data_IF_220442087439
#
_entry.id   IF_220442087439
#
_cell.length_a   1.000
_cell.length_b   1.000
_cell.length_c   1.000
_cell.angle_alpha   90.00
_cell.angle_beta   90.00
_cell.angle_gamma   90.00
#
_symmetry.space_group_name_H-M   'P 1'
#
loop_
_entity.id
_entity.type
_entity.pdbx_description
1 polymer ?
#
# COMPACT_ATOMS: atom_id res chain seq x y z
N UNK A 1 -1.92 -18.08 23.10
CA UNK A 1 -1.04 -18.71 22.10
C UNK A 1 0.39 -17.36 22.77
N UNK A 2 1.18 -17.99 23.10
CA UNK A 2 2.22 -17.11 23.05
C UNK A 2 3.59 -17.85 22.13
N UNK A 3 4.09 -16.89 21.90
CA UNK A 3 5.52 -16.72 20.49
C UNK A 3 6.55 -16.14 20.87
N UNK A 4 7.77 -16.76 20.50
CA UNK A 4 9.19 -16.00 21.26
C UNK A 4 9.59 -15.54 20.01
N UNK A 5 9.81 -14.60 19.46
CA UNK A 5 11.04 -14.34 18.36
C UNK A 5 12.40 -14.49 18.90
N UNK A 6 13.47 -14.52 18.37
CA UNK A 6 15.09 -15.04 19.16
C UNK A 6 16.19 -14.36 18.68
N UNK A 7 16.76 -13.84 19.43
CA UNK A 7 18.32 -13.31 18.65
C UNK A 7 18.29 -12.97 17.50
N UNK A 8 17.46 -11.69 16.69
CA UNK A 8 17.42 -11.29 15.71
C UNK A 8 17.88 -9.68 15.79
N UNK A 9 18.49 -9.17 14.72
CA UNK A 9 18.43 -8.10 14.84
C UNK A 9 17.06 -7.23 14.27
N UNK A 10 16.93 -6.36 15.54
CA UNK A 10 15.38 -6.00 15.96
C UNK A 10 15.52 -4.52 15.36
N UNK A 11 14.48 -4.32 14.50
CA UNK A 11 14.46 -2.82 14.10
C UNK A 11 13.19 -2.92 14.68
N UNK A 12 12.85 -1.42 15.67
CA UNK A 12 12.06 -1.26 16.09
C UNK A 12 10.80 -0.20 15.91
N UNK A 13 11.30 0.58 14.84
CA UNK A 13 10.91 1.71 14.43
C UNK A 13 10.21 2.69 15.51
N UNK A 14 10.71 2.16 16.50
CA UNK A 14 10.14 3.49 18.28
C UNK A 14 11.46 4.07 18.85
N UNK A 15 12.02 3.55 18.01
CA UNK A 15 13.36 3.83 18.61
C UNK A 15 14.27 3.04 19.79
N UNK A 16 13.82 1.98 20.05
CA UNK A 16 14.36 0.81 20.54
C UNK A 16 15.26 -0.38 20.00
N UNK A 17 15.77 0.09 18.95
CA UNK A 17 16.57 -1.02 17.61
C UNK A 17 17.61 -1.93 18.89
N UNK A 18 17.51 -2.91 18.59
CA UNK A 18 18.33 -3.73 19.55
C UNK A 18 19.19 -4.92 18.39
N UNK A 19 20.69 -4.40 17.93
CA UNK A 19 21.71 -5.18 17.61
C UNK A 19 21.09 -6.92 17.65
N UNK A 20 20.80 -7.43 18.68
CA UNK A 20 20.66 -8.78 18.74
C UNK A 20 19.47 -8.47 19.82
N UNK A 21 18.13 -9.26 19.53
CA UNK A 21 16.99 -9.15 20.98
C UNK A 21 16.05 -10.16 20.44
N UNK A 22 14.91 -10.45 20.91
CA UNK A 22 14.20 -11.09 21.55
C UNK A 22 12.66 -9.93 21.32
N UNK A 23 11.55 -10.70 20.86
CA UNK A 23 10.03 -10.26 20.82
C UNK A 23 9.72 -11.54 21.09
N UNK A 24 8.63 -11.23 22.55
CA UNK A 24 7.54 -11.85 23.20
C UNK A 24 6.08 -11.50 22.43
N UNK A 25 5.66 -12.17 22.16
CA UNK A 25 3.85 -12.28 21.61
C UNK A 25 3.50 -12.99 22.00
N UNK A 26 2.19 -12.31 22.58
CA UNK A 26 0.97 -13.04 23.56
C UNK A 26 -0.01 -13.03 22.78
N UNK A 27 -1.23 -13.60 21.99
CA UNK A 27 -2.84 -14.03 21.97
C UNK A 27 -2.83 -12.76 20.64
N UNK A 28 -1.40 -12.82 19.64
CA UNK A 28 -1.55 -11.49 18.52
C UNK A 28 -0.74 -10.40 18.80
N UNK A 29 -0.51 -9.97 20.34
CA UNK A 29 -0.13 -8.42 20.62
C UNK A 29 1.43 -8.96 20.74
N UNK A 30 2.27 -8.00 20.96
CA UNK A 30 3.86 -7.65 21.39
C UNK A 30 3.33 -7.22 22.69
N UNK A 31 4.18 -8.06 23.47
CA UNK A 31 4.32 -7.62 25.09
C UNK A 31 5.77 -7.16 25.54
N UNK A 32 6.54 -7.82 24.48
CA UNK A 32 7.77 -7.18 25.29
C UNK A 32 9.11 -7.47 23.93
N UNK A 33 9.59 -6.76 24.16
CA UNK A 33 11.31 -6.20 23.10
C UNK A 33 12.23 -6.26 24.19
N UNK A 34 13.19 -7.16 24.17
CA UNK A 34 14.62 -6.92 25.27
C UNK A 34 15.57 -7.60 24.63
N UNK A 35 16.63 -7.24 25.01
CA UNK A 35 18.19 -8.44 24.37
C UNK A 35 18.19 -9.71 24.78
N UNK A 36 17.21 -10.44 25.47
CA UNK A 36 16.82 -11.55 26.08
C UNK A 36 15.43 -11.45 26.93
N UNK A 37 14.71 -12.33 26.44
CA UNK A 37 13.45 -12.38 27.41
C UNK A 37 13.23 -14.28 27.77
N UNK A 38 12.97 -14.52 29.05
CA UNK A 38 13.03 -16.02 29.69
C UNK A 38 11.37 -16.14 29.33
N UNK A 39 10.98 -16.97 28.31
CA UNK A 39 9.64 -17.58 28.07
C UNK A 39 10.01 -18.98 27.62
N UNK A 40 9.84 -19.96 28.80
CA UNK A 40 10.09 -21.13 28.30
C UNK A 40 8.33 -21.98 27.93
N UNK A 41 7.69 -20.93 28.06
CA UNK A 41 6.01 -21.42 27.78
C UNK A 41 5.81 -21.67 26.53
N UNK A 42 6.77 -20.24 25.64
CA UNK A 42 6.35 -19.49 24.18
C UNK A 42 6.79 -21.06 23.46
N UNK A 43 6.49 -20.57 22.15
CA UNK A 43 6.35 -21.33 20.82
C UNK A 43 7.60 -20.25 20.36
N UNK A 44 8.98 -20.96 20.22
CA UNK A 44 9.86 -19.87 19.47
C UNK A 44 10.21 -19.97 18.16
N UNK A 45 10.32 -19.13 17.44
CA UNK A 45 10.86 -18.66 16.65
C UNK A 45 12.23 -18.44 16.33
N UNK A 46 13.31 -19.32 15.25
CA UNK A 46 14.52 -18.25 15.77
C UNK A 46 14.90 -17.42 14.76
N UNK A 47 15.20 -16.30 15.08
CA UNK A 47 15.12 -15.16 14.32
C UNK A 47 16.76 -14.79 13.71
N UNK A 48 18.01 -16.15 14.31
CA UNK A 48 19.67 -15.98 14.37
C UNK A 48 19.56 -15.31 12.83
N UNK A 49 20.69 -14.22 12.60
CA UNK A 49 20.78 -14.05 10.99
C UNK A 49 19.74 -13.75 10.27
N UNK A 50 18.48 -12.75 10.76
CA UNK A 50 16.96 -12.47 10.61
C UNK A 50 17.21 -11.13 11.16
N UNK A 51 16.85 -9.99 10.50
CA UNK A 51 16.37 -8.68 10.35
C UNK A 51 15.01 -9.04 10.88
N UNK A 52 14.38 -8.91 12.25
CA UNK A 52 12.90 -8.41 12.53
C UNK A 52 12.46 -6.45 12.53
N UNK A 53 11.50 -6.70 11.73
CA UNK A 53 10.74 -5.42 11.76
C UNK A 53 9.27 -5.27 11.75
N UNK A 54 8.65 -3.90 11.78
CA UNK A 54 7.18 -4.07 11.68
C UNK A 54 7.54 -4.82 9.97
N UNK A 55 5.78 -4.92 9.71
CA UNK A 55 5.74 -5.57 8.42
C UNK A 55 5.16 -4.13 7.65
N UNK A 56 5.60 -3.88 6.23
CA UNK A 56 5.52 -2.89 5.76
C UNK A 56 3.79 -2.20 6.08
N UNK A 57 3.89 -1.14 5.22
CA UNK A 57 2.24 -0.41 5.25
C UNK A 57 2.29 0.47 3.53
N UNK A 58 1.18 -0.49 3.20
CA UNK A 58 1.12 -0.17 1.59
C UNK A 58 0.32 0.98 1.03
N UNK A 59 0.01 2.36 1.49
CA UNK A 59 -1.01 3.21 1.87
C UNK A 59 -1.74 3.67 0.42
N UNK A 60 -1.20 3.23 -0.78
CA UNK A 60 -2.84 3.15 -1.53
C UNK A 60 -2.28 1.76 -2.90
N UNK A 61 -2.86 0.81 -3.13
CA UNK A 61 -2.55 0.08 -4.23
C UNK A 61 -3.98 -0.46 -5.18
N UNK A 62 -3.75 -0.69 -6.50
CA UNK A 62 -5.23 -1.02 -7.10
C UNK A 62 -5.08 -2.38 -7.40
N UNK A 63 -5.36 -3.18 -6.45
CA UNK A 63 -5.19 -4.90 -7.06
C UNK A 63 -6.30 -5.80 -7.82
N UNK A 64 -6.98 -5.00 -8.17
CA UNK A 64 -8.22 -5.59 -8.93
C UNK A 64 -7.37 -5.81 -10.44
N UNK A 65 -6.59 -4.90 -10.51
CA UNK A 65 -5.75 -4.69 -11.75
C UNK A 65 -4.40 -6.17 -12.23
N UNK A 66 -4.14 -6.98 -11.47
CA UNK A 66 -3.37 -8.27 -10.75
C UNK A 66 -2.99 -9.05 -11.95
N UNK A 67 -3.98 -9.13 -12.59
CA UNK A 67 -4.27 -10.05 -13.89
C UNK A 67 -3.51 -9.86 -15.14
N UNK A 68 -3.69 -8.14 -15.27
CA UNK A 68 -2.27 -7.66 -16.36
C UNK A 68 -1.21 -6.81 -15.97
N UNK A 69 -0.80 -7.84 -14.95
CA UNK A 69 1.01 -7.26 -14.40
C UNK A 69 1.89 -7.17 -15.73
N UNK A 70 2.77 -5.83 -15.64
CA UNK A 70 3.31 -6.25 -17.01
C UNK A 70 3.30 -5.86 -18.32
N UNK A 71 1.78 -5.60 -18.62
CA UNK A 71 1.54 -5.02 -19.75
C UNK A 71 1.07 -3.36 -20.16
N UNK A 72 1.66 -2.81 -19.05
CA UNK A 72 1.55 -1.36 -18.81
C UNK A 72 3.05 -0.63 -19.04
N UNK A 73 4.00 -1.82 -18.65
CA UNK A 73 5.23 -1.38 -18.58
C UNK A 73 5.51 0.30 -19.30
N UNK A 74 5.45 0.43 -20.46
CA UNK A 74 5.84 2.19 -21.27
C UNK A 74 4.36 2.56 -21.37
N UNK A 75 2.97 2.78 -20.08
CA UNK A 75 1.75 3.35 -20.32
C UNK A 75 2.36 4.72 -19.52
N UNK A 76 2.03 6.16 -20.29
CA UNK A 76 1.35 7.00 -19.79
C UNK A 76 0.12 7.10 -18.89
N UNK A 77 -0.05 7.79 -18.00
CA UNK A 77 -1.06 7.66 -17.40
C UNK A 77 -2.19 8.13 -18.28
N UNK A 78 -2.19 8.78 -19.33
CA UNK A 78 -3.42 8.56 -20.29
C UNK A 78 -3.82 7.33 -20.98
N UNK A 79 -2.75 6.48 -21.09
CA UNK A 79 -2.65 5.33 -21.64
C UNK A 79 -3.27 4.51 -20.73
N UNK A 80 -2.76 4.33 -19.60
CA UNK A 80 -3.37 3.74 -18.39
C UNK A 80 -4.92 3.80 -18.09
N UNK A 81 -5.26 5.23 -18.41
CA UNK A 81 -6.52 5.33 -17.79
C UNK A 81 -7.53 4.71 -19.05
N UNK A 82 -7.18 5.09 -20.23
CA UNK A 82 -7.93 4.45 -21.55
C UNK A 82 -7.75 2.77 -21.33
N UNK A 83 -6.46 2.12 -21.33
CA UNK A 83 -6.35 0.67 -21.15
C UNK A 83 -7.41 0.19 -19.99
N UNK A 84 -7.03 0.44 -18.56
CA UNK A 84 -7.13 -0.03 -17.31
C UNK A 84 -9.10 0.15 -17.40
N UNK A 85 -9.16 1.36 -17.89
CA UNK A 85 -10.60 1.91 -17.32
C UNK A 85 -11.72 1.79 -18.25
N UNK A 86 -11.13 1.87 -19.66
CA UNK A 86 -12.14 2.09 -20.94
C UNK A 86 -12.22 0.67 -21.64
N UNK A 87 -11.12 0.28 -21.30
CA UNK A 87 -10.72 -1.46 -22.81
C UNK A 87 -10.82 -2.78 -21.72
N UNK A 88 -10.53 -2.67 -20.72
CA UNK A 88 -10.22 -3.67 -19.98
C UNK A 88 -11.59 -4.00 -19.00
N UNK A 89 -11.59 -3.32 -17.61
CA UNK A 89 -12.68 -3.04 -16.96
C UNK A 89 -13.94 -3.18 -17.02
N UNK A 90 -14.56 -3.02 -18.62
CA UNK A 90 -15.94 -2.98 -18.59
C UNK A 90 -16.08 -5.33 -18.92
N UNK A 91 -14.70 -5.65 -19.15
CA UNK A 91 -15.08 -7.17 -19.37
C UNK A 91 -14.68 -8.19 -17.88
N UNK A 92 -14.62 -7.22 -16.91
CA UNK A 92 -13.94 -7.96 -15.67
C UNK A 92 -15.52 -8.04 -15.22
N UNK A 93 -15.73 -9.32 -14.59
CA UNK A 93 -16.97 -10.13 -13.37
C UNK A 93 -16.45 -9.80 -12.37
N UNK A 94 -17.77 -10.10 -11.45
CA UNK A 94 -17.16 -10.28 -10.04
C UNK A 94 -15.59 -11.46 -9.68
N UNK A 95 -15.73 -12.56 -10.16
CA UNK A 95 -15.10 -13.46 -9.99
C UNK A 95 -13.92 -12.72 -10.72
N UNK A 96 -13.40 -12.33 -11.43
CA UNK A 96 -12.30 -12.19 -11.94
C UNK A 96 -11.46 -10.96 -10.99
N UNK A 97 -12.69 -10.08 -10.44
CA UNK A 97 -11.81 -9.04 -8.93
C UNK A 97 -11.67 -10.04 -8.25
N UNK A 98 -12.24 -11.03 -7.58
CA UNK A 98 -12.14 -11.52 -6.30
C UNK A 98 -10.68 -12.18 -6.70
N UNK A 99 -9.88 -13.37 -7.74
CA UNK A 99 -8.90 -13.41 -7.94
C UNK A 99 -7.76 -12.22 -8.72
N UNK A 100 -8.34 -10.98 -9.11
CA UNK A 100 -6.98 -10.08 -9.11
C UNK A 100 -6.91 -9.44 -8.03
N UNK A 101 -7.89 -9.23 -7.21
CA UNK A 101 -7.40 -8.90 -5.97
C UNK A 101 -7.39 -9.76 -4.71
N UNK A 102 -7.51 -11.16 -4.57
CA UNK A 102 -6.67 -12.42 -3.68
C UNK A 102 -5.35 -12.26 -4.08
N UNK A 103 -4.83 -12.73 -5.83
CA UNK A 103 -3.30 -12.76 -5.97
C UNK A 103 -2.56 -11.42 -5.16
N UNK A 104 -3.45 -10.17 -6.32
CA UNK A 104 -2.57 -8.62 -5.68
C UNK A 104 -2.14 -8.96 -4.01
N UNK A 105 -2.77 -8.83 -3.17
CA UNK A 105 -3.10 -8.92 -1.54
C UNK A 105 -1.94 -9.94 -0.99
N UNK A 106 -2.08 -11.01 -1.55
CA UNK A 106 -0.72 -12.28 -1.23
C UNK A 106 0.48 -12.19 -1.76
N UNK A 107 0.57 -11.44 -2.83
CA UNK A 107 1.78 -10.87 -3.42
C UNK A 107 2.29 -9.91 -2.38
N UNK A 108 1.48 -8.61 -2.34
CA UNK A 108 2.14 -7.74 -1.31
C UNK A 108 2.07 -8.53 -0.05
N UNK A 109 1.39 -9.94 0.61
CA UNK A 109 2.07 -9.83 1.84
C UNK A 109 3.35 -10.82 1.54
N UNK A 110 3.49 -11.22 0.65
CA UNK A 110 4.38 -12.09 0.42
C UNK A 110 6.18 -11.96 0.36
N UNK A 111 6.02 -9.88 -0.15
CA UNK A 111 6.86 -9.11 -0.66
C UNK A 111 6.87 -8.06 1.31
N UNK A 112 6.35 -8.57 2.09
CA UNK A 112 6.27 -8.34 3.05
C UNK A 112 5.53 -7.40 3.51
N UNK A 113 4.34 -6.80 3.29
CA UNK A 113 3.44 -5.79 2.87
C UNK A 113 2.48 -6.43 4.28
N UNK A 114 2.38 -6.16 5.66
CA UNK A 114 1.25 -6.40 6.21
C UNK A 114 0.10 -6.27 6.43
N UNK A 115 0.29 -4.62 6.04
CA UNK A 115 -1.23 -3.62 6.14
C UNK A 115 -0.73 -3.12 4.63
N UNK A 116 -2.43 -2.66 3.89
CA UNK A 116 -2.50 -2.51 2.27
C UNK A 116 -3.69 -1.87 2.64
N UNK A 117 -3.74 -0.29 1.97
CA UNK A 117 -4.85 0.04 1.66
C UNK A 117 -4.56 -0.42 0.11
N UNK A 118 -6.18 -0.97 -0.48
CA UNK A 118 -6.79 -1.34 -1.77
C UNK A 118 -7.98 -0.43 -2.07
N UNK A 119 -7.17 0.39 -2.63
CA UNK A 119 -8.15 1.72 -3.62
C UNK A 119 -8.98 0.72 -4.69
N UNK A 120 -9.96 0.96 -4.38
CA UNK A 120 -10.90 0.03 -5.26
C UNK A 120 -11.66 0.58 -5.86
N UNK A 121 -11.63 0.56 -7.39
CA UNK A 121 -12.45 1.89 -8.30
C UNK A 121 -13.13 0.47 -9.26
N UNK A 122 -13.25 -0.44 -9.29
CA UNK A 122 -13.79 -1.40 -10.04
C UNK A 122 -15.26 -1.63 -9.48
N UNK A 123 -15.81 -0.98 -9.28
CA UNK A 123 -17.14 -1.30 -8.54
C UNK A 123 -18.73 -0.71 -9.53
N UNK A 124 -18.43 -1.68 -10.34
CA UNK A 124 -19.17 -2.13 -11.27
C UNK A 124 -20.72 -2.40 -10.87
N UNK A 125 -20.80 -3.07 -10.11
CA UNK A 125 -21.98 -3.32 -9.15
C UNK A 125 -22.09 -3.72 -8.01
N UNK A 126 -22.68 -4.03 -7.08
CA UNK A 126 -22.71 -4.61 -5.97
C UNK A 126 -21.40 -5.55 -5.59
N UNK A 127 -22.12 -6.68 -6.55
CA UNK A 127 -21.17 -7.98 -6.52
C UNK A 127 -20.41 -7.85 -6.61
N UNK A 128 -19.66 -6.94 -7.22
CA UNK A 128 -18.07 -6.93 -7.82
C UNK A 128 -17.22 -6.40 -6.22
N UNK A 129 -18.06 -5.39 -6.12
CA UNK A 129 -17.83 -4.48 -4.13
C UNK A 129 -17.64 -5.84 -3.60
N UNK A 130 -18.16 -6.73 -3.66
CA UNK A 130 -18.39 -8.05 -2.32
C UNK A 130 -17.19 -8.92 -2.54
N UNK A 131 -17.32 -8.95 -3.64
CA UNK A 131 -16.22 -9.98 -4.36
C UNK A 131 -14.60 -9.56 -3.87
N UNK A 132 -14.55 -8.17 -4.06
CA UNK A 132 -13.08 -7.52 -3.64
C UNK A 132 -13.07 -7.26 -2.18
N UNK A 133 -14.27 -7.19 -1.59
CA UNK A 133 -14.02 -7.66 -0.03
C UNK A 133 -13.86 -9.20 0.50
N UNK A 134 -14.13 -9.77 -0.37
CA UNK A 134 -14.02 -11.34 -0.08
C UNK A 134 -12.69 -11.71 -0.12
N UNK A 135 -12.05 -10.88 -1.19
CA UNK A 135 -10.77 -11.61 -1.80
C UNK A 135 -10.03 -11.01 -0.35
N UNK A 136 -10.35 -9.70 0.28
CA UNK A 136 -9.67 -9.12 1.12
C UNK A 136 -9.71 -9.86 2.48
N UNK A 137 -10.75 -10.52 2.78
CA UNK A 137 -10.97 -10.89 3.79
C UNK A 137 -10.37 -12.56 4.02
N UNK A 138 -10.11 -13.38 2.64
CA UNK A 138 -10.11 -14.88 2.27
C UNK A 138 -7.84 -14.33 2.14
N UNK A 139 -7.88 -13.47 2.28
CA UNK A 139 -5.98 -13.12 2.51
C UNK A 139 -5.80 -12.73 3.75
N UNK A 140 -4.26 -13.61 4.39
CA UNK A 140 -4.23 -13.53 5.88
C UNK A 140 -3.88 -12.07 6.25
N UNK A 141 -3.87 -11.26 5.77
CA UNK A 141 -3.33 -9.91 6.89
C UNK A 141 -4.09 -8.59 6.71
N UNK A 142 -3.73 -7.98 7.09
CA UNK A 142 -4.44 -6.36 7.34
C UNK A 142 -4.74 -5.95 5.82
N UNK A 143 -5.75 -5.11 5.75
CA UNK A 143 -6.52 -4.74 4.70
C UNK A 143 -7.32 -3.52 5.18
N UNK A 144 -6.79 -2.19 4.02
CA UNK A 144 -8.37 -0.87 4.25
C UNK A 144 -8.60 -1.28 3.26
N UNK A 145 -10.11 -1.72 2.90
CA UNK A 145 -11.13 -1.47 1.51
C UNK A 145 -11.51 -0.27 1.51
N UNK A 146 -10.49 0.50 0.64
CA UNK A 146 -10.69 1.72 -0.18
C UNK A 146 -11.91 1.84 -1.11
N UNK A 147 -13.39 1.62 -1.05
CA UNK A 147 -14.33 1.97 -1.58
C UNK A 147 -13.69 3.26 -2.45
N UNK A 148 -13.18 3.17 -3.47
CA UNK A 148 -13.25 4.50 -4.56
C UNK A 148 -14.43 4.43 -5.74
N UNK A 149 -14.67 5.76 -5.94
CA UNK A 149 -15.66 5.69 -6.98
C UNK A 149 -15.14 5.63 -8.19
N UNK A 150 -15.71 5.66 -9.47
CA UNK A 150 -15.37 4.88 -11.13
C UNK A 150 -14.91 6.21 -11.27
N UNK A 151 -13.97 6.41 -12.70
CA UNK A 151 -13.95 7.58 -13.30
C UNK A 151 -14.93 8.55 -13.65
N UNK A 152 -15.96 8.68 -13.37
CA UNK A 152 -17.25 9.56 -13.42
C UNK A 152 -16.58 10.82 -12.11
N UNK A 153 -17.71 12.27 -12.90
CA UNK A 153 -17.60 12.92 -11.64
C UNK A 153 -18.74 13.20 -10.43
N UNK A 154 -19.54 11.87 -10.80
CA UNK A 154 -20.59 11.61 -9.88
C UNK A 154 -20.49 11.19 -8.60
N UNK A 155 -21.10 11.99 -7.30
CA UNK A 155 -20.72 11.74 -5.95
C UNK A 155 -20.48 9.79 -5.68
N UNK A 156 -20.35 9.71 -4.87
CA UNK A 156 -20.17 8.01 -4.36
C UNK A 156 -21.67 7.97 -4.41
N UNK A 157 -22.21 6.81 -3.88
CA UNK A 157 -23.74 6.27 -4.04
C UNK A 157 -23.57 5.80 -2.34
N UNK A 158 -24.31 6.62 -1.73
CA UNK A 158 -24.43 6.72 -0.20
C UNK A 158 -25.47 5.29 0.64
N UNK A 159 -26.03 5.04 -0.36
CA UNK A 159 -26.33 3.62 -0.16
C UNK A 159 -25.77 2.26 -0.23
N UNK A 160 -24.98 2.39 -0.98
CA UNK A 160 -23.65 1.77 -1.32
C UNK A 160 -22.71 1.77 -0.50
N UNK A 161 -22.59 2.71 0.35
CA UNK A 161 -21.45 3.15 1.08
C UNK A 161 -21.57 2.60 2.56
N UNK A 162 -22.97 2.53 3.06
CA UNK A 162 -23.87 2.09 3.85
C UNK A 162 -23.95 0.82 3.95
N UNK A 163 -24.31 0.29 3.12
CA UNK A 163 -24.59 -1.27 2.41
C UNK A 163 -22.72 -2.16 3.11
N UNK A 164 -21.83 -1.52 2.60
CA UNK A 164 -20.73 -1.97 2.90
C UNK A 164 -19.80 -2.06 3.97
N UNK A 165 -20.19 -0.40 4.81
CA UNK A 165 -19.77 -0.25 5.73
C UNK A 165 -20.95 -1.26 7.00
N UNK A 166 -21.54 -1.50 6.81
CA UNK A 166 -22.39 -2.76 7.79
C UNK A 166 -21.86 -4.20 7.31
N UNK A 167 -21.33 -4.64 6.28
CA UNK A 167 -20.72 -6.01 5.97
C UNK A 167 -19.63 -6.05 6.63
N UNK A 168 -18.73 -5.03 6.70
CA UNK A 168 -16.83 -5.04 6.63
C UNK A 168 -17.26 -5.05 8.72
N UNK A 169 -16.74 -6.65 9.46
CA UNK A 169 -16.80 -6.79 10.86
C UNK A 169 -15.56 -6.45 11.26
N UNK A 170 -15.53 -6.09 12.47
CA UNK A 170 -14.45 -6.20 13.25
C UNK A 170 -13.38 -6.94 12.53
N UNK A 171 -11.70 -6.63 12.71
CA UNK A 171 -11.03 -7.52 12.45
C UNK A 171 -9.98 -6.72 11.56
N UNK A 172 -9.46 -7.93 10.85
CA UNK A 172 -8.34 -7.74 9.91
C UNK A 172 -8.75 -7.05 8.58
N UNK A 173 -9.55 -6.42 8.26
CA UNK A 173 -10.55 -6.02 7.28
C UNK A 173 -11.35 -4.09 7.61
N UNK A 174 -10.66 -3.59 7.43
CA UNK A 174 -11.48 -2.03 7.28
C UNK A 174 -11.88 -1.36 6.65
N UNK A 175 -12.18 0.12 6.60
CA UNK A 175 -12.69 0.58 4.98
C UNK A 175 -12.33 2.42 5.38
N UNK A 176 -11.99 2.50 4.44
CA UNK A 176 -11.85 3.95 4.01
C UNK A 176 -12.77 4.03 2.63
N UNK A 177 -12.61 5.75 2.42
CA UNK A 177 -13.06 6.26 1.18
C UNK A 177 -12.78 6.67 0.15
N UNK A 178 -12.69 6.34 -1.00
CA UNK A 178 -11.41 6.91 -1.73
C UNK A 178 -12.08 8.07 -2.88
N UNK A 179 -11.45 9.09 -3.04
CA UNK A 179 -12.19 10.34 -4.10
C UNK A 179 -10.89 10.61 -5.28
N UNK A 180 -11.84 10.73 -6.20
CA UNK A 180 -10.33 11.04 -7.35
C UNK A 180 -10.56 12.83 -7.31
N UNK A 181 -10.75 13.52 -6.40
CA UNK A 181 -10.09 14.90 -5.69
C UNK A 181 -10.91 15.68 -7.10
N UNK A 182 -10.80 17.06 -6.77
CA UNK A 182 -11.30 18.14 -7.66
C UNK A 182 -10.52 18.68 -9.14
N UNK A 183 -10.06 17.93 -9.35
CA UNK A 183 -9.53 17.67 -10.75
C UNK A 183 -10.27 16.68 -11.65
N UNK A 184 -11.13 16.42 -11.07
CA UNK A 184 -12.09 15.06 -12.01
C UNK A 184 -13.71 15.49 -11.55
N UNK A 185 -13.77 15.87 -10.65
CA UNK A 185 -15.24 16.15 -10.10
C UNK A 185 -15.36 18.02 -9.93
N UNK A 186 -16.58 18.62 -8.84
CA UNK A 186 -16.22 19.47 -8.29
C UNK A 186 -16.16 19.63 -6.86
N UNK A 187 -15.52 20.91 -6.28
CA UNK A 187 -15.44 20.47 -4.98
C UNK A 187 -16.73 20.65 -4.00
N UNK A 188 -17.64 20.84 -4.40
CA UNK A 188 -19.25 20.56 -3.94
C UNK A 188 -19.49 19.16 -3.51
N UNK A 189 -19.07 18.74 -4.83
CA UNK A 189 -19.42 16.86 -4.64
C UNK A 189 -18.10 16.55 -3.71
N UNK A 190 -17.06 16.70 -3.90
CA UNK A 190 -16.22 16.65 -2.79
C UNK A 190 -16.31 16.89 -1.22
N UNK A 191 -16.56 17.98 -0.69
CA UNK A 191 -17.36 17.95 0.14
C UNK A 191 -18.93 17.24 0.99
N UNK A 192 -19.58 16.88 -0.07
CA UNK A 192 -20.26 16.00 0.65
C UNK A 192 -20.18 14.90 0.73
N UNK A 193 -19.08 14.20 -0.18
CA UNK A 193 -18.25 13.43 -0.32
C UNK A 193 -17.52 13.00 1.66
N UNK A 194 -16.82 13.57 1.50
CA UNK A 194 -16.16 14.17 2.92
C UNK A 194 -17.00 14.16 3.72
N UNK A 195 -18.17 15.01 3.98
CA UNK A 195 -19.37 15.07 5.30
C UNK A 195 -19.52 13.71 5.47
N UNK A 196 -20.04 12.61 4.04
CA UNK A 196 -20.12 11.06 4.46
C UNK A 196 -19.36 10.72 4.78
N UNK A 197 -17.80 10.48 4.67
CA UNK A 197 -17.20 9.83 5.05
C UNK A 197 -16.93 9.87 6.76
N UNK A 198 -17.22 11.32 6.68
CA UNK A 198 -17.39 11.55 8.37
C UNK A 198 -18.31 11.01 9.02
N UNK A 199 -19.81 10.98 9.10
CA UNK A 199 -20.62 10.56 9.08
C UNK A 199 -20.68 8.78 9.33
N UNK A 200 -19.83 8.39 8.53
CA UNK A 200 -19.42 6.94 8.92
C UNK A 200 -18.22 6.38 9.79
N UNK A 201 -17.66 7.59 10.12
CA UNK A 201 -16.47 8.00 10.85
C UNK A 201 -15.03 6.68 10.03
N UNK A 202 -15.09 7.37 8.74
CA UNK A 202 -14.14 6.80 7.52
C UNK A 202 -13.27 8.03 7.26
N UNK A 203 -12.12 7.44 7.62
CA UNK A 203 -10.71 7.88 6.32
C UNK A 203 -10.87 8.09 5.26
N UNK A 204 -10.28 9.10 4.36
CA UNK A 204 -10.52 9.46 3.01
C UNK A 204 -9.20 9.26 2.17
N UNK A 205 -9.26 8.75 1.37
CA UNK A 205 -7.86 8.71 0.23
C UNK A 205 -8.30 9.45 -0.99
N UNK A 206 -6.82 10.46 -1.65
CA UNK A 206 -7.36 11.37 -2.39
C UNK A 206 -6.23 11.42 -3.47
N UNK A 207 -6.67 11.46 -5.10
CA UNK A 207 -5.63 11.34 -5.65
C UNK A 207 -5.70 12.83 -5.97
N UNK A 208 -4.41 13.55 -6.02
CA UNK A 208 -4.49 14.90 -6.17
C UNK A 208 -2.84 15.31 -7.09
N UNK A 209 -2.95 16.19 -7.66
CA UNK A 209 -1.65 17.06 -8.85
C UNK A 209 -0.92 15.53 -9.86
N UNK A 210 -1.62 14.57 -10.04
CA UNK A 210 -1.49 13.64 -11.00
C UNK A 210 -1.56 13.92 -12.45
N UNK A 211 -0.88 13.15 -13.68
CA UNK A 211 -0.69 13.65 -14.90
C UNK A 211 -0.77 14.78 -15.50
N UNK A 212 0.10 15.86 -14.70
CA UNK A 212 0.75 17.11 -14.83
C UNK A 212 -0.42 18.07 -14.66
N UNK A 213 -1.09 18.06 -14.03
CA UNK A 213 -2.01 19.06 -14.00
C UNK A 213 -1.50 20.24 -12.82
N UNK A 214 -0.44 20.86 -13.26
CA UNK A 214 0.49 22.01 -12.63
C UNK A 214 -1.15 23.39 -12.66
N UNK A 215 -1.01 23.60 -11.50
CA UNK A 215 -1.72 25.15 -11.53
C UNK A 215 -3.55 24.87 -10.78
N UNK A 216 -3.95 23.71 -10.53
CA UNK A 216 -5.00 23.34 -10.15
C UNK A 216 -5.12 23.78 -8.57
N UNK A 217 -3.99 23.62 -8.22
CA UNK A 217 -3.69 23.85 -6.26
C UNK A 217 -4.96 23.18 -5.56
N UNK A 218 -5.06 22.03 -5.97
CA UNK A 218 -6.67 21.33 -5.19
C UNK A 218 -6.26 21.53 -3.72
N UNK A 219 -4.89 21.15 -2.91
CA UNK A 219 -5.11 21.43 -1.56
C UNK A 219 -5.61 23.09 -1.08
N UNK A 220 -5.10 23.61 -1.78
CA UNK A 220 -5.70 24.86 -1.15
C UNK A 220 -6.96 25.16 -1.32
N UNK A 221 -8.14 24.42 -2.41
CA UNK A 221 -9.31 24.51 -2.68
C UNK A 221 -9.85 23.72 -1.58
N UNK A 222 -9.17 22.85 -0.96
CA UNK A 222 -9.91 22.16 0.51
C UNK A 222 -9.75 23.28 1.69
N UNK A 223 -8.81 23.44 1.55
CA UNK A 223 -8.47 24.60 2.70
C UNK A 223 -9.06 25.94 2.78
N UNK A 224 -9.39 26.38 1.47
CA UNK A 224 -10.83 27.54 1.54
C UNK A 224 -12.11 27.06 1.89
N UNK A 225 -11.82 25.67 1.94
CA UNK A 225 -13.21 25.21 2.27
C UNK A 225 -13.49 24.46 3.58
N UNK A 226 -12.09 25.07 4.57
CA UNK A 226 -12.24 24.30 5.67
C UNK A 226 -12.35 22.55 5.72
N UNK A 227 -11.90 21.43 4.86
CA UNK A 227 -11.52 20.77 4.48
C UNK A 227 -10.67 19.40 4.99
N UNK A 228 -9.30 20.33 5.22
CA UNK A 228 -8.43 19.35 5.10
C UNK A 228 -8.30 19.11 7.17
N UNK A 229 -7.99 17.98 7.33
CA UNK A 229 -8.09 16.85 8.22
C UNK A 229 -6.84 16.28 8.20
N UNK A 230 -6.26 15.48 9.76
CA UNK A 230 -5.74 14.21 9.82
C UNK A 230 -6.08 13.15 9.11
N UNK A 231 -7.10 12.82 8.92
CA UNK A 231 -8.25 11.92 8.06
C UNK A 231 -7.63 11.64 6.77
N UNK A 232 -7.29 12.56 6.38
CA UNK A 232 -7.33 12.60 4.71
C UNK A 232 -5.77 12.06 4.51
N UNK A 233 -5.76 11.23 3.44
CA UNK A 233 -4.45 10.93 2.80
C UNK A 233 -4.61 11.41 1.31
N UNK A 234 -3.58 12.31 1.10
CA UNK A 234 -3.22 12.69 -0.71
C UNK A 234 -2.30 11.78 -1.15
N UNK A 235 -2.68 11.54 -2.27
CA UNK A 235 -1.85 10.30 -3.19
C UNK A 235 -1.43 11.13 -4.60
N UNK A 236 -0.40 11.20 -4.72
CA UNK A 236 1.01 11.40 -5.92
C UNK A 236 1.64 13.06 -4.96
N UNK A 237 0.33 13.76 -5.68
CA UNK A 237 0.93 15.07 -5.03
C UNK A 237 2.12 15.91 -5.76
N UNK A 238 2.46 15.72 -7.10
CA UNK A 238 3.41 15.64 -8.09
C UNK A 238 3.09 17.14 -8.68
N UNK A 239 2.02 17.23 -8.72
CA UNK A 239 1.61 18.95 -9.50
C UNK A 239 1.28 19.64 -8.34
N UNK A 240 1.45 19.67 -7.06
CA UNK A 240 0.94 20.94 -5.73
C UNK A 240 2.10 21.81 -5.35
N UNK A 241 1.91 22.72 -5.33
CA UNK A 241 2.90 24.02 -4.75
C UNK A 241 3.68 23.75 -3.50
N UNK A 242 4.85 24.36 -3.00
CA UNK A 242 5.24 24.27 -1.72
C UNK A 242 4.42 25.04 -0.97
N UNK A 243 3.73 25.74 -0.75
CA UNK A 243 2.66 26.32 0.25
C UNK A 243 1.41 25.18 0.43
N UNK A 244 0.90 24.54 -0.68
CA UNK A 244 -0.02 23.22 -0.49
C UNK A 244 0.64 22.37 0.26
N UNK A 245 1.94 21.88 0.52
CA UNK A 245 2.27 21.19 0.94
C UNK A 245 2.30 21.82 2.53
N UNK A 246 2.65 22.77 2.75
CA UNK A 246 2.71 23.40 4.20
C UNK A 246 1.21 23.35 4.43
N UNK A 247 -0.14 23.70 4.26
CA UNK A 247 -1.19 23.50 4.37
C UNK A 247 -1.93 21.81 4.80
N UNK A 248 -0.73 20.86 4.00
CA UNK A 248 -0.82 19.70 4.55
C UNK A 248 -0.47 19.23 5.74
N UNK A 249 0.98 19.72 5.84
CA UNK A 249 1.38 19.80 7.51
C UNK A 249 0.52 20.42 8.54
N UNK A 250 0.22 21.35 8.59
CA UNK A 250 -0.30 22.14 9.37
C UNK A 250 -1.72 21.44 9.87
N UNK A 251 -2.47 20.70 8.74
CA UNK A 251 -3.45 20.03 8.76
C UNK A 251 -3.40 18.97 9.26
N UNK A 252 -2.37 18.06 9.57
CA UNK A 252 -2.05 16.84 10.03
C UNK A 252 -2.28 15.69 9.21
N UNK A 253 -2.61 16.05 7.57
CA UNK A 253 -2.78 14.93 6.93
C UNK A 253 -1.32 14.86 6.00
N UNK A 254 -2.30 13.50 5.35
CA UNK A 254 -0.95 12.79 4.84
C UNK A 254 -1.09 12.32 3.70
N UNK A 255 0.58 12.49 2.95
CA UNK A 255 0.81 12.15 1.07
C UNK A 255 1.65 10.69 1.18
N UNK A 256 1.00 9.25 0.33
CA UNK A 256 0.79 8.62 -0.24
C UNK A 256 1.67 8.79 -1.96
N UNK A 257 2.81 8.64 -1.82
CA UNK A 257 3.80 8.76 -2.78
C UNK A 257 3.96 6.92 -3.90
N UNK A 258 4.39 7.31 -4.80
CA UNK A 258 4.46 5.98 -5.81
C UNK A 258 5.29 6.08 -6.60
N UNK A 259 6.78 6.69 -5.93
CA UNK A 259 7.89 7.19 -6.99
C UNK A 259 8.52 6.19 -7.93
N UNK A 260 7.94 4.90 -8.59
CA UNK A 260 8.24 4.34 -9.70
C UNK A 260 7.18 4.45 -10.66
N UNK A 261 5.73 4.34 -10.20
CA UNK A 261 4.79 4.97 -10.82
C UNK A 261 4.79 6.29 -11.38
N UNK A 262 5.11 6.85 -10.30
CA UNK A 262 4.23 8.75 -10.80
C UNK A 262 5.88 8.68 -11.82
N UNK A 263 7.08 8.25 -11.90
CA UNK A 263 8.12 8.46 -13.06
C UNK A 263 7.76 7.46 -14.30
N UNK A 264 7.68 6.49 -13.97
CA UNK A 264 7.31 5.75 -15.27
C UNK A 264 5.90 6.04 -16.21
N UNK A 265 4.72 7.01 -15.28
CA UNK A 265 3.91 7.27 -16.15
C UNK A 265 3.64 8.66 -16.77
N UNK A 266 4.93 9.64 -16.31
CA UNK A 266 4.80 10.73 -16.68
C UNK A 266 4.47 11.98 -15.40
N UNK A 267 3.95 11.36 -14.66
CA UNK A 267 3.51 12.55 -13.51
C UNK A 267 4.30 13.51 -12.71
N UNK A 268 5.78 13.18 -12.68
CA UNK A 268 6.76 14.27 -12.80
C UNK A 268 7.57 13.85 -12.01
N UNK A 269 8.80 14.73 -11.38
CA UNK A 269 10.05 14.22 -10.38
C UNK A 269 9.35 14.14 -8.95
N UNK A 270 9.59 13.03 -8.42
CA UNK A 270 9.21 12.68 -7.12
C UNK A 270 9.40 13.76 -5.72
N UNK A 271 8.45 14.12 -4.99
CA UNK A 271 8.31 15.18 -3.87
C UNK A 271 8.68 15.00 -2.81
N UNK A 272 8.98 14.15 -2.93
CA UNK A 272 10.11 13.36 -0.83
C UNK A 272 10.88 14.96 -0.80
N UNK A 273 11.98 15.51 -1.50
CA UNK A 273 12.71 16.59 -0.50
C UNK A 273 11.46 17.95 -0.21
N UNK A 274 10.73 17.82 -1.55
CA UNK A 274 9.84 19.07 -0.93
C UNK A 274 8.75 19.18 0.57
N UNK A 275 8.05 17.94 0.08
CA UNK A 275 7.79 17.48 1.65
C UNK A 275 8.28 17.28 2.86
N UNK A 276 9.71 16.92 2.71
CA UNK A 276 10.05 16.92 4.41
C UNK A 276 10.80 18.33 4.59
N UNK A 277 10.77 19.11 3.51
CA UNK A 277 11.11 20.96 3.71
C UNK A 277 10.27 21.66 4.03
N UNK A 278 8.23 21.43 3.61
CA UNK A 278 7.45 21.84 3.99
C UNK A 278 6.74 21.45 5.43
N UNK A 279 8.05 20.18 6.26
CA UNK A 279 7.53 19.68 7.60
C UNK A 279 6.31 18.13 7.14
N UNK A 280 6.31 17.95 6.10
CA UNK A 280 5.39 16.40 5.87
C UNK A 280 5.86 15.57 5.20
N UNK A 281 6.12 14.53 5.93
CA UNK A 281 6.61 12.68 5.57
C UNK A 281 5.85 12.06 4.57
N UNK A 282 6.48 11.91 3.58
CA UNK A 282 5.82 10.81 2.82
C UNK A 282 5.22 10.06 3.17
N UNK A 283 4.33 8.92 2.87
CA UNK A 283 3.96 7.62 2.69
C UNK A 283 4.61 6.40 1.60
N UNK A 284 4.44 5.39 1.50
CA UNK A 284 4.52 4.82 0.40
C UNK A 284 3.27 3.78 -0.20
N UNK A 285 3.41 3.93 -1.59
CA UNK A 285 2.55 2.63 -2.15
C UNK A 285 3.16 2.24 -3.32
N UNK A 286 2.77 1.14 -4.02
CA UNK A 286 2.81 0.27 -4.88
C UNK A 286 1.98 1.16 -5.92
N UNK A 287 1.01 1.32 -5.65
CA UNK A 287 -0.14 2.27 -6.76
C UNK A 287 -0.47 1.20 -7.85
N UNK A 288 0.06 1.35 -8.88
CA UNK A 288 -0.81 0.40 -10.20
C UNK A 288 0.50 -0.38 -10.63
N UNK A 289 -0.63 -2.12 -10.47
CA UNK A 289 -0.12 -3.18 -10.71
C UNK A 289 0.10 -3.76 -12.08
N UNK A 290 -0.17 -2.87 -13.26
CA UNK A 290 0.43 -3.24 -14.43
C UNK A 290 1.78 -2.91 -14.98
N UNK A 291 2.23 -1.50 -13.77
CA UNK A 291 2.97 -0.80 -14.62
C UNK A 291 4.42 -1.11 -13.52
N UNK A 292 3.96 -1.50 -12.51
CA UNK A 292 4.74 -1.65 -11.18
C UNK A 292 5.11 -3.28 -10.69
N UNK A 293 6.33 -3.14 -10.52
CA UNK A 293 7.24 -4.12 -9.37
C UNK A 293 6.08 -4.25 -7.88
N UNK A 294 5.49 -5.51 -7.13
CA UNK A 294 4.41 -5.27 -6.27
C UNK A 294 5.46 -5.30 -4.93
N UNK A 295 6.63 -4.66 -4.57
CA UNK A 295 7.62 -5.14 -3.31
C UNK A 295 7.89 -2.93 -2.83
N UNK A 296 7.68 -3.03 -1.41
CA UNK A 296 8.13 -1.76 -0.94
C UNK A 296 9.82 -1.75 -1.15
N UNK A 297 10.57 -2.80 -1.66
CA UNK A 297 12.23 -2.70 -1.30
C UNK A 297 12.24 -1.60 -2.75
N UNK A 298 11.68 -1.98 -3.71
CA UNK A 298 11.75 -1.21 -5.09
C UNK A 298 11.33 0.28 -4.86
N UNK A 299 10.51 0.76 -4.30
CA UNK A 299 9.74 1.62 -4.28
C UNK A 299 10.74 2.38 -3.05
N UNK A 300 11.19 2.04 -2.34
CA UNK A 300 12.35 3.00 -1.11
C UNK A 300 13.48 3.11 -2.30
N UNK A 301 13.76 1.95 -2.84
CA UNK A 301 15.28 2.40 -3.90
C UNK A 301 15.00 3.55 -4.87
N UNK A 302 13.85 3.48 -5.24
CA UNK A 302 13.49 4.72 -6.24
C UNK A 302 13.39 6.24 -5.61
N UNK A 303 12.79 5.79 -4.45
CA UNK A 303 12.49 7.09 -3.70
C UNK A 303 13.88 7.81 -3.24
N UNK A 304 14.82 6.68 -2.72
CA UNK A 304 16.17 6.67 -2.36
C UNK A 304 17.08 7.01 -2.98
N UNK A 305 17.35 6.86 -4.29
CA UNK A 305 17.81 7.07 -5.48
C UNK A 305 18.02 7.84 -6.25
N UNK A 306 16.48 8.67 -6.30
CA UNK A 306 16.18 9.78 -7.19
C UNK A 306 16.83 11.07 -6.26
N UNK A 307 16.36 11.01 -4.40
CA UNK A 307 16.04 12.05 -3.88
C UNK A 307 17.93 12.32 -3.19
N UNK A 308 18.53 10.69 -2.93
CA UNK A 308 20.06 11.10 -2.96
C UNK A 308 21.21 11.68 -4.20
N UNK A 309 20.28 11.84 -5.06
CA UNK A 309 20.80 12.20 -6.52
C UNK A 309 20.78 13.75 -6.25
N UNK A 310 19.48 14.15 -5.88
CA UNK A 310 19.29 15.69 -6.33
C UNK A 310 20.34 16.33 -4.97
N UNK A 311 19.70 16.00 -3.76
CA UNK A 311 20.26 16.84 -2.78
C UNK A 311 21.20 15.81 -1.76
N UNK A 312 21.70 14.68 -1.51
CA UNK A 312 21.75 14.02 -0.82
C UNK A 312 21.43 13.73 1.11
N UNK A 313 19.88 14.17 1.08
CA UNK A 313 20.12 14.84 2.15
C UNK A 313 18.54 13.06 2.87
N UNK A 314 18.33 12.70 2.07
CA UNK A 314 18.04 11.01 2.64
C UNK A 314 18.38 10.36 3.31
N UNK A 315 17.95 9.71 4.29
CA UNK A 315 18.77 7.85 4.89
C UNK A 315 17.74 7.24 4.62
N UNK A 316 18.70 6.01 4.90
CA UNK A 316 17.56 4.41 4.77
C UNK A 316 16.93 4.59 6.22
N UNK A 317 17.06 5.19 7.05
CA UNK A 317 15.91 4.97 8.22
C UNK A 317 14.80 5.69 7.97
N UNK A 318 14.75 6.96 6.88
CA UNK A 318 13.82 7.46 7.28
C UNK A 318 12.84 6.95 5.68
N UNK A 319 13.00 6.40 4.75
CA UNK A 319 12.58 5.22 4.36
C UNK A 319 12.04 4.15 4.94
N UNK A 320 12.53 3.05 5.97
CA UNK A 320 11.81 2.82 6.63
C UNK A 320 10.56 2.82 7.58
N UNK A 321 10.60 4.42 7.35
CA UNK A 321 9.49 4.68 8.81
C UNK A 321 8.34 5.28 7.82
N UNK A 322 8.85 5.56 6.37
CA UNK A 322 7.68 5.96 5.34
C UNK A 322 7.20 4.99 5.31
N UNK A 323 7.48 3.31 5.32
CA UNK A 323 6.83 2.47 4.87
C UNK A 323 6.84 2.15 6.55
N UNK A 324 6.33 2.20 7.07
CA UNK A 324 6.14 1.65 8.46
C UNK A 324 5.20 2.49 9.22
N UNK A 325 6.16 2.71 10.06
CA UNK A 325 5.26 3.87 11.33
C UNK A 325 4.44 4.78 10.93
N UNK A 326 5.08 5.57 9.79
CA UNK A 326 4.40 7.11 8.87
C UNK A 326 3.20 6.05 8.10
N UNK A 327 3.51 5.43 7.32
CA UNK A 327 2.68 4.66 6.85
C UNK A 327 1.37 4.17 7.66
N UNK A 328 1.47 3.46 8.35
CA UNK A 328 0.76 2.99 9.46
C UNK A 328 -0.37 4.54 10.17
N UNK A 329 0.29 5.73 10.40
CA UNK A 329 -0.03 6.86 10.77
C UNK A 329 -1.13 7.20 10.05
N UNK A 330 -0.59 7.34 8.61
CA UNK A 330 -1.54 7.77 6.98
C UNK A 330 -3.08 7.26 7.40
N UNK A 331 -2.64 5.46 7.40
CA UNK A 331 -3.91 4.74 7.41
C UNK A 331 -4.99 4.86 9.27
N UNK A 332 -4.38 5.29 9.56
CA UNK A 332 -4.95 5.37 11.35
C UNK A 332 -4.60 4.33 11.12
N UNK A 333 -3.34 3.77 11.33
CA UNK A 333 -3.34 2.31 12.48
C UNK A 333 -2.41 2.56 13.50
N UNK A 334 -1.74 3.56 13.73
CA UNK A 334 -0.30 3.96 14.77
C UNK A 334 -0.74 3.26 15.74
N UNK A 335 -1.89 3.06 16.32
CA UNK A 335 -2.25 2.46 17.86
C UNK A 335 -2.12 0.66 17.42
N UNK A 336 -2.25 0.65 16.40
CA UNK A 336 -2.35 -0.87 16.17
C UNK A 336 -0.94 -1.91 15.62
N UNK A 337 -0.42 -0.94 14.36
CA UNK A 337 0.76 -1.42 13.80
C UNK A 337 1.70 -0.51 13.30
N UNK A 338 2.70 -0.90 12.83
CA UNK A 338 3.58 0.32 12.36
C UNK A 338 5.53 0.37 13.21
N UNK A 339 5.42 -0.64 14.16
CA UNK A 339 6.35 -0.03 15.51
C UNK A 339 6.01 -1.59 16.28
N UNK A 340 7.23 -2.06 16.40
CA UNK A 340 7.62 -2.81 17.34
C UNK A 340 7.38 -2.56 18.67
N UNK A 341 6.12 -1.89 19.14
CA UNK A 341 6.12 -1.54 20.48
C UNK A 341 5.09 -2.57 21.68
N UNK A 342 4.96 -2.89 22.72
CA UNK A 342 4.57 -3.37 23.72
C UNK A 342 3.16 -2.84 23.36
N UNK A 343 2.18 -3.81 23.43
CA UNK A 343 0.55 -3.36 23.20
C UNK A 343 0.03 -3.28 21.51
N UNK A 344 1.05 -3.31 20.85
CA UNK A 344 0.80 -3.47 19.58
C UNK A 344 0.40 -4.82 18.80
N UNK A 345 -0.23 -4.92 17.62
CA UNK A 345 -0.49 -6.18 17.18
C UNK A 345 1.23 -6.63 16.31
N UNK A 346 1.23 -8.12 16.57
CA UNK A 346 2.59 -8.67 16.07
C UNK A 346 2.34 -8.89 14.25
N UNK A 347 2.65 -7.70 13.59
CA UNK A 347 2.37 -7.57 12.22
C UNK A 347 4.05 -7.48 11.87
N UNK A 348 4.84 -8.41 11.75
CA UNK A 348 5.94 -8.57 12.18
C UNK A 348 6.70 -9.11 10.81
N UNK A 349 7.67 -8.98 10.20
CA UNK A 349 8.42 -9.74 9.01
C UNK A 349 9.90 -9.76 9.99
N UNK A 350 10.63 -10.91 9.27
CA UNK A 350 11.74 -11.53 9.37
C UNK A 350 12.43 -11.43 7.92
N UNK A 351 13.91 -10.95 7.80
CA UNK A 351 14.16 -10.93 6.29
C UNK A 351 15.56 -11.55 6.58
N UNK A 352 16.15 -12.62 5.84
CA UNK A 352 17.04 -12.87 5.90
C UNK A 352 18.21 -11.99 5.61
N UNK A 353 19.63 -11.88 6.49
CA UNK A 353 20.53 -11.55 7.08
C UNK A 353 22.09 -12.05 6.32
N UNK A 354 21.69 -13.62 6.12
CA UNK A 354 22.83 -14.40 5.56
C UNK A 354 22.72 -14.88 4.15
N UNK A 355 21.28 -14.10 3.50
CA UNK A 355 21.63 -14.69 2.14
C UNK A 355 22.80 -13.73 1.26
N UNK A 356 22.84 -14.51 0.31
CA UNK A 356 24.07 -14.12 -1.02
C UNK A 356 24.28 -12.61 -1.21
N UNK A 357 23.18 -11.90 -1.88
CA UNK A 357 22.76 -10.58 -2.29
C UNK A 357 22.98 -9.59 -1.15
N UNK A 358 23.12 -10.16 0.25
CA UNK A 358 23.54 -9.05 0.87
C UNK A 358 24.28 -9.25 2.21
N UNK A 359 24.72 -10.11 2.18
CA UNK A 359 26.07 -10.87 2.76
C UNK A 359 27.10 -10.22 2.41
N UNK A 360 28.62 -9.55 3.71
CA UNK A 360 28.19 -9.62 4.51
C UNK A 360 26.77 -8.27 5.61
N UNK A 361 26.63 -8.61 6.38
CA UNK A 361 25.64 -7.70 6.79
C UNK A 361 26.31 -6.90 7.81
N UNK A 362 25.77 -5.46 7.50
CA UNK A 362 26.85 -4.29 8.28
C UNK A 362 25.61 -3.32 8.74
N UNK A 363 24.89 -3.09 7.85
CA UNK A 363 23.88 -1.71 8.49
C UNK A 363 22.22 -2.40 8.39
N UNK A 364 21.68 -2.67 9.29
CA UNK A 364 20.44 -3.34 8.91
C UNK A 364 19.68 -2.23 7.99
N UNK A 365 18.91 -1.17 7.83
CA UNK A 365 18.55 0.01 7.52
C UNK A 365 19.26 0.03 6.08
N UNK A 366 20.54 0.93 5.88
CA UNK A 366 21.06 0.38 4.57
C UNK A 366 21.09 -0.89 3.71
N UNK A 367 21.03 -2.12 4.47
CA UNK A 367 21.17 -3.14 3.68
C UNK A 367 19.69 -3.35 3.23
N UNK A 368 18.73 -2.83 3.78
CA UNK A 368 17.25 -3.47 3.43
C UNK A 368 16.65 -2.18 2.27
N UNK A 369 16.93 -1.15 2.59
CA UNK A 369 16.94 -0.12 1.01
C UNK A 369 17.40 0.20 0.14
N UNK A 370 18.90 -0.66 0.44
CA UNK A 370 19.89 -0.49 -0.50
C UNK A 370 19.63 -1.71 -1.91
N UNK A 371 19.97 -2.34 -1.07
CA UNK A 371 20.08 -4.30 -1.79
C UNK A 371 18.75 -5.25 -1.40
N UNK A 372 17.90 -4.58 -0.27
CA UNK A 372 16.54 -5.74 -0.26
C UNK A 372 15.57 -6.19 -1.50
N UNK A 373 15.05 -7.46 -1.10
CA UNK A 373 14.24 -7.34 -2.38
C UNK A 373 12.92 -8.70 -1.65
N UNK A 374 12.46 -9.20 -2.45
CA UNK A 374 11.06 -10.06 -1.77
C UNK A 374 11.67 -11.08 -1.19
N UNK A 375 12.61 -11.55 -1.97
CA UNK A 375 13.20 -13.00 -1.70
C UNK A 375 14.06 -13.47 -0.16
N UNK A 376 14.23 -12.31 0.08
CA UNK A 376 14.74 -11.88 1.59
C UNK A 376 13.44 -12.27 2.66
N UNK A 377 12.67 -12.05 2.49
CA UNK A 377 11.43 -12.12 3.19
C UNK A 377 11.35 -13.45 3.51
N UNK A 378 11.63 -13.94 4.94
CA UNK A 378 11.29 -15.34 5.00
C UNK A 378 10.67 -15.87 5.82
N UNK A 379 9.69 -15.28 7.00
CA UNK A 379 8.92 -15.24 7.74
C UNK A 379 7.99 -14.29 7.95
N UNK A 380 6.80 -14.28 8.08
CA UNK A 380 5.60 -12.78 7.68
C UNK A 380 4.64 -13.46 9.19
N UNK A 381 4.15 -12.47 10.09
CA UNK A 381 3.12 -12.54 11.32
C UNK A 381 2.25 -11.26 10.89
N UNK A 382 1.11 -12.01 10.74
CA UNK A 382 0.05 -11.02 10.91
C UNK A 382 -1.09 -10.64 12.19
N UNK A 383 -1.25 -9.89 13.17
CA UNK A 383 -1.47 -10.44 14.48
C UNK A 383 -0.94 -11.36 14.98
N UNK A 384 0.50 -11.72 15.46
CA UNK A 384 1.13 -12.94 15.55
C UNK A 384 0.79 -14.09 14.81
N UNK A 385 -0.17 -14.26 14.14
CA UNK A 385 -0.45 -15.57 13.54
C UNK A 385 1.01 -15.71 12.16
N UNK A 386 1.31 -16.74 12.15
CA UNK A 386 2.51 -16.84 10.56
C UNK A 386 1.52 -17.20 9.55
N UNK A 387 1.57 -16.36 8.96
CA UNK A 387 0.99 -16.30 7.21
C UNK A 387 2.45 -16.65 6.59
N UNK A 388 3.52 -16.33 6.37
CA UNK A 388 4.82 -16.92 5.46
C UNK A 388 5.87 -17.63 6.57
N UNK A 389 6.36 -18.23 5.93
CA UNK A 389 7.15 -19.30 7.19
C UNK A 389 8.78 -20.10 5.83
N UNK A 390 9.61 -19.67 6.10
CA UNK A 390 10.40 -20.40 4.89
C UNK A 390 10.64 -19.82 3.51
N UNK A 391 10.75 -18.67 3.21
CA UNK A 391 9.91 -18.31 1.86
C UNK A 391 8.72 -18.30 1.15
N UNK A 392 7.82 -19.59 2.30
CA UNK A 392 6.36 -19.78 1.52
C UNK A 392 5.24 -19.29 2.25
N UNK A 393 4.19 -18.83 1.86
CA UNK A 393 3.08 -18.61 2.14
C UNK A 393 2.31 -19.79 2.73
N UNK A 394 1.60 -19.71 3.94
CA UNK A 394 0.77 -20.90 4.47
C UNK A 394 -0.57 -20.91 3.91
N UNK A 395 -0.83 -22.14 4.20
CA UNK A 395 -2.44 -22.49 3.64
C UNK A 395 -2.49 -21.55 2.24
N UNK A 396 -1.61 -21.59 1.60
CA UNK A 396 -2.06 -21.01 0.16
C UNK A 396 -2.18 -21.96 -1.02
N UNK A 397 -2.79 -22.37 -1.84
CA UNK A 397 -2.75 -22.67 -3.00
C UNK A 397 -2.10 -22.18 -4.20
N UNK A 398 -1.44 -21.82 -4.31
CA UNK A 398 -1.09 -20.68 -5.50
C UNK A 398 -0.50 -21.52 -6.58
N UNK A 399 -0.49 -22.55 -7.09
CA UNK A 399 -0.88 -23.34 -8.50
C UNK A 399 -2.23 -23.03 -8.84
N UNK A 400 -3.38 -23.42 -8.13
CA UNK A 400 -4.36 -23.31 -8.39
C UNK A 400 -4.81 -21.75 -8.20
N UNK A 401 -4.89 -21.07 -7.52
CA UNK A 401 -5.08 -19.89 -7.73
C UNK A 401 -4.49 -19.00 -9.25
N UNK A 402 -3.18 -19.02 -9.55
CA UNK A 402 -2.36 -18.72 -10.43
C UNK A 402 -3.25 -19.53 -11.83
N UNK A 403 -3.52 -20.81 -11.94
CA UNK A 403 -4.54 -21.12 -13.22
C UNK A 403 -5.64 -20.56 -13.27
N UNK A 404 -6.45 -19.93 -12.09
CA UNK A 404 -7.74 -19.37 -12.49
C UNK A 404 -7.60 -18.03 -12.97
N UNK A 405 -6.35 -17.29 -12.65
CA UNK A 405 -6.53 -15.90 -12.75
C UNK A 405 -5.66 -15.98 -14.22
N UNK A 406 -4.86 -17.06 -14.93
CA UNK A 406 -4.86 -17.02 -15.99
C UNK A 406 -5.82 -17.17 -16.67
N UNK A 407 -7.03 -17.90 -16.67
CA UNK A 407 -8.41 -18.63 -17.43
C UNK A 407 -9.03 -16.86 -17.31
N UNK A 408 -9.29 -16.33 -16.67
CA UNK A 408 -9.56 -14.89 -15.71
C UNK A 408 -9.03 -13.78 -16.96
N UNK A 409 -7.56 -13.64 -17.31
CA UNK A 409 -7.07 -12.52 -17.70
C UNK A 409 -7.32 -13.06 -19.31
N UNK A 410 -6.99 -13.97 -19.77
CA UNK A 410 -7.20 -14.84 -21.40
C UNK A 410 -8.56 -14.81 -21.64
N UNK A 411 -9.51 -14.43 -21.04
CA UNK A 411 -11.09 -14.33 -20.82
C UNK A 411 -11.38 -12.99 -21.42
N UNK A 412 -10.54 -11.78 -20.53
CA UNK A 412 -10.98 -10.66 -20.31
C UNK A 412 -9.87 -10.37 -21.23
N UNK A 413 -8.68 -10.14 -21.81
CA UNK A 413 -8.43 -10.07 -23.22
C UNK A 413 -8.67 -10.38 -24.34
N UNK A 414 -9.53 -11.43 -24.43
CA UNK A 414 -9.90 -11.63 -25.71
C UNK A 414 -11.18 -11.18 -26.06
N UNK A 415 -11.99 -10.68 -25.25
CA UNK A 415 -13.22 -10.22 -24.88
C UNK A 415 -13.63 -8.77 -25.02
N UNK A 416 -11.73 -7.83 -24.48
CA UNK A 416 -11.57 -6.46 -24.92
C UNK A 416 -10.80 -6.63 -26.20
N UNK A 417 -10.49 -7.28 -26.99
CA UNK A 417 -9.56 -7.88 -28.42
C UNK A 417 -8.58 -7.41 -28.29
N UNK A 418 -7.41 -7.50 -27.26
CA UNK A 418 -5.87 -7.25 -27.00
C UNK A 418 -5.04 -8.03 -26.77
N UNK A 419 -4.05 -7.92 -27.46
CA UNK A 419 -2.73 -9.10 -27.39
C UNK A 419 -2.38 -9.34 -26.42
N UNK A 420 -1.74 -10.29 -26.10
CA UNK A 420 -0.45 -10.23 -24.58
C UNK A 420 0.93 -10.59 -25.00
N UNK A 421 1.50 -10.08 -25.84
CA UNK A 421 2.91 -10.69 -26.41
C UNK A 421 3.71 -8.91 -26.10
N UNK A 422 2.90 -8.38 -25.58
CA UNK A 422 3.70 -6.99 -25.19
C UNK A 422 3.80 -5.63 -26.54
N UNK A 423 3.02 -6.21 -28.03
CA UNK A 423 2.39 -5.02 -29.09
C UNK A 423 1.76 -4.22 -28.57
N UNK A 424 0.60 -4.17 -27.53
CA UNK A 424 -0.45 -3.84 -27.43
C UNK A 424 -0.17 -2.50 -26.72
N UNK A 425 -0.25 -1.37 -27.27
CA UNK A 425 -0.64 -0.14 -26.67
C UNK A 425 -2.01 0.41 -26.86
N UNK A 426 -2.89 1.22 -25.59
CA UNK A 426 -3.70 2.09 -25.81
C UNK A 426 -3.56 3.21 -26.62
N UNK A 427 -4.74 3.65 -27.52
CA UNK A 427 -4.97 4.66 -28.19
C UNK A 427 -4.69 5.83 -27.79
N UNK A 428 -3.89 7.02 -27.67
CA UNK A 428 -3.80 8.37 -27.18
C UNK A 428 -5.57 8.73 -27.43
N UNK A 429 -6.01 9.55 -26.37
CA UNK A 429 -7.21 10.20 -27.00
C UNK A 429 -7.39 10.94 -27.87
N UNK A 430 -6.10 11.42 -28.60
CA UNK A 430 -6.33 12.47 -29.77
C UNK A 430 -6.21 11.32 -31.20
N UNK A 431 -6.26 10.05 -31.12
CA UNK A 431 -6.90 8.94 -31.84
C UNK A 431 -7.58 8.73 -32.24
#
# INVERSE_FOLDING_TARGET
MKTLLTGGTVLTMDGGDLARGDVLIEDGVIVEVAEHIDAPDADRIDATDRIVLPGFVDTHRHTWQTAFRGIGADWTFAEYRVAMHGTLKPHYTPEDIYLGNLLGRLEALSSGVTTMLDWFHAAQSPEHTDAAMAALRDAPARSIFCYGGGMGGDPVDDAELRRIRDQIPDGLVTMALGLRGPQLTTMDVVAADLKLAGELGLRSSVHVGSGGARGSRPIAAFHERGLLSDAITFVHANGVDDDELRMVADAGSSVSISPDVELKMGFGWPMTGRMLAAGVRPTFSIDDCPSAGGDMFATMRTAYAVQRGLDGGLRARDLLEFATVDGAGACGMSALTGSLTPGKDADIILLRADDLSVFPFNNPAGTIVAAGHPGLVDTVLVAGRVVKRDGALVGVDLPALKSRLLESRNRISAAAGIPLDGSWRPPTESE
#
